data_IF_039242843028
#
_entry.id   IF_039242843028
#
_cell.length_a   1.000
_cell.length_b   1.000
_cell.length_c   1.000
_cell.angle_alpha   90.00
_cell.angle_beta   90.00
_cell.angle_gamma   90.00
#
_symmetry.space_group_name_H-M   'P 1'
#
loop_
_entity.id
_entity.type
_entity.pdbx_description
1 polymer ?
#
# COMPACT_ATOMS: atom_id res chain seq x y z
N UNK A 1 0.17 24.94 -7.99
CA UNK A 1 0.09 25.96 -9.27
C UNK A 1 -1.00 25.91 -9.19
N UNK A 2 -2.11 24.88 -9.25
CA UNK A 2 -3.45 25.46 -9.73
C UNK A 2 -4.12 26.69 -8.35
N UNK A 3 -4.00 26.23 -7.09
CA UNK A 3 -4.32 27.34 -6.49
C UNK A 3 -4.03 28.86 -6.17
N UNK A 4 -3.19 29.36 -6.75
CA UNK A 4 -2.95 30.11 -7.26
C UNK A 4 -3.57 31.19 -7.62
N UNK A 5 -3.78 30.25 -9.32
CA UNK A 5 -4.39 30.92 -9.90
C UNK A 5 -6.02 31.43 -9.54
N UNK A 6 -6.49 30.47 -8.74
CA UNK A 6 -7.96 30.22 -8.87
C UNK A 6 -8.06 31.85 -7.87
N UNK A 7 -6.85 31.88 -6.71
CA UNK A 7 -6.74 33.24 -5.77
C UNK A 7 -6.64 34.54 -6.81
N UNK A 8 -6.10 34.38 -8.03
CA UNK A 8 -5.93 35.59 -8.34
C UNK A 8 -7.38 35.93 -9.47
N UNK A 9 -7.97 35.11 -9.95
CA UNK A 9 -9.33 34.84 -10.52
C UNK A 9 -10.18 35.64 -9.33
N UNK A 10 -11.00 35.04 -8.47
CA UNK A 10 -11.38 35.86 -7.64
C UNK A 10 -11.14 37.43 -6.98
N UNK A 11 -10.14 37.52 -7.06
CA UNK A 11 -9.36 38.72 -6.61
C UNK A 11 -10.39 40.57 -7.71
N UNK A 12 -10.10 39.73 -8.96
CA UNK A 12 -10.58 40.57 -9.98
C UNK A 12 -11.64 40.73 -10.22
N UNK A 13 -13.51 40.01 -9.92
CA UNK A 13 -14.58 39.99 -9.53
C UNK A 13 -14.92 41.44 -9.52
N UNK A 14 -14.62 42.25 -8.68
CA UNK A 14 -15.14 43.52 -8.03
C UNK A 14 -14.74 44.60 -9.54
N UNK A 15 -13.72 44.54 -10.08
CA UNK A 15 -12.65 45.85 -11.00
C UNK A 15 -13.67 45.22 -12.45
N UNK A 16 -14.25 43.79 -12.80
CA UNK A 16 -15.30 43.55 -13.97
C UNK A 16 -16.38 44.26 -14.09
N UNK A 17 -16.99 44.40 -12.74
CA UNK A 17 -18.69 44.86 -12.02
C UNK A 17 -18.93 46.37 -12.34
N UNK A 18 -17.46 47.34 -12.62
CA UNK A 18 -17.99 48.29 -12.52
C UNK A 18 -18.17 49.30 -11.59
N UNK A 19 -18.14 49.11 -10.08
CA UNK A 19 -18.46 49.88 -8.62
C UNK A 19 -16.79 50.39 -8.31
N UNK A 20 -16.41 51.32 -9.13
CA UNK A 20 -14.89 51.83 -8.64
C UNK A 20 -15.01 52.19 -7.11
N UNK A 21 -15.87 53.13 -6.70
CA UNK A 21 -15.74 53.80 -5.56
C UNK A 21 -17.22 53.26 -4.09
N UNK A 22 -17.69 52.25 -3.64
CA UNK A 22 -18.60 51.61 -2.87
C UNK A 22 -17.83 50.96 -1.80
N UNK A 23 -17.91 51.28 -0.67
CA UNK A 23 -17.33 50.89 0.57
C UNK A 23 -17.94 49.40 0.54
N UNK A 24 -19.60 49.22 0.00
CA UNK A 24 -19.92 47.85 0.37
C UNK A 24 -19.69 46.70 -0.54
N UNK A 25 -19.05 47.26 -1.87
CA UNK A 25 -18.45 46.13 -3.17
C UNK A 25 -17.25 45.61 -2.24
N UNK A 26 -16.31 46.57 -1.96
CA UNK A 26 -15.03 45.78 -1.40
C UNK A 26 -15.40 44.99 0.14
N UNK A 27 -16.46 45.11 1.14
CA UNK A 27 -16.71 44.51 2.08
C UNK A 27 -17.47 42.84 1.35
N UNK A 28 -17.87 42.47 0.08
CA UNK A 28 -18.65 41.71 -0.54
C UNK A 28 -17.39 40.95 -0.71
N UNK A 29 -16.61 41.50 -1.43
CA UNK A 29 -15.63 41.00 -1.79
C UNK A 29 -13.98 40.21 -1.14
N UNK A 30 -14.26 41.26 -0.27
CA UNK A 30 -13.44 40.78 1.22
C UNK A 30 -14.45 39.13 2.05
N UNK A 31 -15.54 39.17 2.15
CA UNK A 31 -16.19 38.36 2.55
C UNK A 31 -16.04 36.96 2.07
N UNK A 32 -16.39 37.36 0.81
CA UNK A 32 -15.92 36.33 -0.42
C UNK A 32 -14.71 35.88 -0.64
N UNK A 33 -13.69 36.74 -0.02
CA UNK A 33 -12.15 36.24 -0.06
C UNK A 33 -11.84 35.20 1.36
N UNK A 34 -12.86 35.61 2.47
CA UNK A 34 -12.53 34.84 3.50
C UNK A 34 -13.62 33.67 3.83
N UNK A 35 -14.41 33.62 2.72
CA UNK A 35 -14.87 31.95 3.22
C UNK A 35 -14.27 31.21 1.50
N UNK A 36 -13.95 31.79 0.87
CA UNK A 36 -12.54 30.97 -0.16
C UNK A 36 -11.43 30.65 0.44
N UNK A 37 -10.67 31.36 1.29
CA UNK A 37 -9.64 30.99 2.13
C UNK A 37 -10.15 30.22 3.17
N UNK A 38 -11.27 30.38 3.70
CA UNK A 38 -11.61 29.35 5.11
C UNK A 38 -11.98 27.56 4.24
N UNK A 39 -12.59 27.62 2.94
CA UNK A 39 -12.61 26.98 2.26
C UNK A 39 -11.65 26.10 1.86
N UNK A 40 -10.72 26.71 1.63
CA UNK A 40 -9.07 26.05 1.00
C UNK A 40 -8.72 25.32 2.17
N UNK A 41 -8.41 26.26 3.74
CA UNK A 41 -7.70 25.75 4.70
C UNK A 41 -8.53 24.70 5.05
N UNK A 42 -9.99 24.55 5.20
CA UNK A 42 -10.72 23.11 5.40
C UNK A 42 -10.30 22.14 4.37
N UNK A 43 -10.45 22.72 2.86
CA UNK A 43 -9.59 21.54 2.22
C UNK A 43 -8.87 20.96 2.50
N UNK A 44 -7.07 21.65 2.55
CA UNK A 44 -6.39 21.40 2.41
C UNK A 44 -5.73 20.62 4.28
N UNK A 45 -6.87 20.66 5.58
CA UNK A 45 -6.55 19.94 6.54
C UNK A 45 -6.90 18.57 6.07
N UNK A 46 -8.24 18.46 5.46
CA UNK A 46 -9.02 17.15 5.24
C UNK A 46 -8.96 15.96 4.27
N UNK A 47 -7.95 16.84 3.14
CA UNK A 47 -7.05 16.21 2.03
C UNK A 47 -5.84 15.48 2.78
N UNK A 48 -5.14 15.33 3.81
CA UNK A 48 -4.60 14.41 4.06
C UNK A 48 -4.39 12.80 5.02
N UNK A 49 -5.56 12.53 5.36
CA UNK A 49 -6.39 11.73 5.81
C UNK A 49 -6.60 10.88 4.48
N UNK A 50 -7.35 11.51 3.31
CA UNK A 50 -7.77 10.44 2.29
C UNK A 50 -7.04 10.51 1.95
N UNK A 51 -5.39 10.98 1.44
CA UNK A 51 -4.31 10.60 1.03
C UNK A 51 -3.20 9.18 1.72
N UNK A 52 -3.50 9.53 2.90
CA UNK A 52 -3.13 8.39 3.89
C UNK A 52 -3.84 6.60 3.53
N UNK A 53 -4.61 6.80 3.48
CA UNK A 53 -5.23 5.86 3.26
C UNK A 53 -5.62 5.03 2.18
N UNK A 54 -5.36 5.81 0.89
CA UNK A 54 -4.83 5.25 -0.22
C UNK A 54 -3.52 4.65 0.04
N UNK A 55 -2.54 5.41 0.41
CA UNK A 55 -1.28 4.86 0.22
C UNK A 55 -0.82 3.09 1.50
N UNK A 56 -1.74 3.34 2.30
CA UNK A 56 -2.13 2.01 3.11
C UNK A 56 -2.59 1.29 2.11
N UNK A 57 -4.02 1.54 2.07
CA UNK A 57 -4.32 0.22 0.79
C UNK A 57 -3.31 0.30 -0.31
N UNK A 58 -2.64 0.73 -0.90
CA UNK A 58 -1.52 0.10 -1.96
C UNK A 58 -0.24 -0.17 -1.32
N UNK A 59 0.12 0.63 -0.22
CA UNK A 59 1.18 -0.45 0.23
C UNK A 59 0.88 -1.83 0.85
N UNK A 60 -0.07 -2.41 1.41
CA UNK A 60 -0.61 -3.47 1.55
C UNK A 60 -0.45 -4.41 0.11
N UNK A 61 -1.21 -4.13 -0.91
CA UNK A 61 -0.96 -4.62 -1.85
C UNK A 61 0.14 -5.14 -2.89
N UNK A 62 1.05 -3.46 -2.88
CA UNK A 62 2.47 -3.67 -3.26
C UNK A 62 3.36 -4.69 -2.23
N UNK A 63 3.39 -5.10 -1.03
CA UNK A 63 3.88 -6.23 -0.10
C UNK A 63 3.56 -7.57 -0.89
N UNK A 64 2.05 -7.79 -0.97
CA UNK A 64 1.32 -8.80 -1.49
C UNK A 64 2.06 -9.49 -2.57
N UNK A 65 2.28 -8.13 -3.74
CA UNK A 65 2.41 -8.43 -4.88
C UNK A 65 3.95 -8.34 -5.12
N UNK A 66 4.94 -8.12 -4.21
CA UNK A 66 6.60 -8.01 -3.42
C UNK A 66 6.77 -9.82 -3.29
N UNK A 67 6.09 -10.40 -2.39
CA UNK A 67 5.98 -11.63 -1.72
C UNK A 67 6.28 -12.50 -2.66
N UNK A 68 4.54 -12.45 -3.95
CA UNK A 68 4.49 -13.47 -4.60
C UNK A 68 5.54 -13.66 -5.39
N UNK A 69 5.90 -12.67 -6.22
CA UNK A 69 7.49 -11.94 -7.26
C UNK A 69 8.64 -12.83 -6.58
N UNK A 70 9.09 -12.60 -5.20
CA UNK A 70 9.86 -13.07 -4.54
C UNK A 70 9.83 -14.36 -4.19
N UNK A 71 8.82 -15.01 -3.83
CA UNK A 71 8.53 -16.53 -4.21
C UNK A 71 8.49 -17.03 -5.49
N UNK A 72 7.97 -16.30 -5.94
CA UNK A 72 8.52 -16.96 -8.07
C UNK A 72 9.08 -17.03 -8.24
N UNK A 73 10.38 -15.75 -8.14
CA UNK A 73 12.14 -16.04 -8.66
C UNK A 73 12.94 -17.28 -7.82
N UNK A 74 12.41 -17.18 -6.42
CA UNK A 74 13.32 -18.80 -6.13
C UNK A 74 12.59 -20.01 -6.44
N UNK A 75 11.17 -20.36 -6.76
CA UNK A 75 11.44 -20.92 -7.49
C UNK A 75 11.58 -21.62 -8.77
N UNK A 76 11.77 -20.59 -9.68
CA UNK A 76 12.23 -20.24 -11.12
C UNK A 76 14.26 -20.64 -10.78
N UNK A 77 14.47 -19.82 -9.79
CA UNK A 77 16.21 -20.23 -9.34
C UNK A 77 16.35 -21.33 -8.97
N UNK A 78 15.75 -22.45 -8.13
CA UNK A 78 15.87 -23.27 -7.77
C UNK A 78 14.56 -24.23 -8.28
N UNK A 79 15.35 -25.34 -9.29
CA UNK A 79 14.03 -25.68 -9.96
C UNK A 79 13.82 -27.31 -9.01
N UNK A 80 14.39 -27.38 -7.32
CA UNK A 80 13.80 -28.22 -6.78
C UNK A 80 12.46 -28.25 -6.89
N UNK A 81 11.77 -27.14 -6.52
CA UNK A 81 10.31 -27.00 -6.38
C UNK A 81 9.63 -26.75 -7.63
N UNK A 82 8.41 -27.33 -7.61
CA UNK A 82 8.01 -27.37 -9.07
C UNK A 82 7.28 -25.86 -8.78
N UNK A 83 6.56 -25.82 -9.94
CA UNK A 83 6.10 -24.17 -10.06
C UNK A 83 4.93 -23.94 -8.85
N UNK A 84 4.91 -22.64 -8.31
CA UNK A 84 4.04 -22.36 -7.49
C UNK A 84 2.58 -22.31 -7.90
N UNK A 85 2.29 -22.21 -8.85
CA UNK A 85 1.03 -21.63 -9.18
C UNK A 85 0.91 -22.87 -10.67
N UNK A 86 -0.25 -23.96 -10.58
CA UNK A 86 0.13 -25.09 -11.47
C UNK A 86 -0.50 -24.19 -12.95
N UNK A 87 -0.28 -25.06 -13.95
CA UNK A 87 -0.96 -24.18 -15.02
C UNK A 87 -2.45 -24.05 -14.88
N UNK A 88 -3.62 -24.38 -14.47
CA UNK A 88 -5.11 -24.44 -14.07
C UNK A 88 -5.00 -22.95 -12.73
N UNK A 89 -3.73 -22.34 -12.56
CA UNK A 89 -4.01 -20.96 -12.07
C UNK A 89 -4.09 -21.19 -10.33
N UNK A 90 -3.74 -22.67 -9.81
CA UNK A 90 -4.13 -22.94 -8.57
C UNK A 90 -2.77 -22.89 -7.65
N UNK A 91 -2.42 -22.26 -6.72
CA UNK A 91 -1.22 -22.37 -5.84
C UNK A 91 -1.02 -24.14 -5.30
N UNK A 92 -0.04 -24.21 -5.79
CA UNK A 92 0.38 -25.92 -5.48
C UNK A 92 0.91 -26.00 -3.90
N UNK A 93 -0.13 -26.51 -3.13
CA UNK A 93 -0.18 -26.76 -1.88
C UNK A 93 1.41 -27.95 -1.34
N UNK A 94 1.83 -28.61 -2.42
CA UNK A 94 2.87 -29.42 -2.00
C UNK A 94 4.23 -28.20 -2.40
N UNK A 95 4.55 -27.87 -3.49
CA UNK A 95 5.35 -26.65 -3.49
C UNK A 95 5.35 -25.65 -2.14
N UNK A 96 3.81 -25.69 -2.36
CA UNK A 96 3.87 -24.06 -0.80
C UNK A 96 4.39 -24.99 0.36
N UNK A 97 3.76 -26.09 0.97
CA UNK A 97 4.85 -26.21 2.22
C UNK A 97 6.56 -26.75 2.20
N UNK A 98 6.99 -27.13 0.69
CA UNK A 98 8.20 -27.23 0.76
C UNK A 98 9.21 -25.79 0.78
N UNK A 99 8.19 -24.54 0.38
CA UNK A 99 8.59 -22.74 0.68
C UNK A 99 8.40 -22.67 2.01
N UNK A 100 7.42 -23.35 2.82
CA UNK A 100 7.16 -22.74 3.93
C UNK A 100 8.28 -23.63 4.73
N UNK A 101 8.78 -24.48 4.72
CA UNK A 101 9.77 -25.38 5.09
C UNK A 101 10.83 -24.43 5.19
N UNK A 102 11.34 -23.87 4.26
CA UNK A 102 12.45 -23.74 3.81
C UNK A 102 12.82 -22.35 4.54
N UNK A 103 11.01 -21.56 5.08
CA UNK A 103 11.58 -20.34 5.87
C UNK A 103 11.47 -20.12 7.47
N UNK A 104 10.22 -22.01 7.75
CA UNK A 104 10.70 -22.15 9.31
C UNK A 104 11.91 -22.71 9.35
N UNK A 105 12.94 -21.82 9.56
CA UNK A 105 14.51 -22.30 9.73
C UNK A 105 14.00 -23.36 11.08
N UNK A 106 13.51 -22.79 12.19
CA UNK A 106 13.25 -23.72 13.60
C UNK A 106 12.92 -24.87 13.19
N UNK A 107 12.17 -25.42 12.17
CA UNK A 107 11.05 -26.37 12.41
C UNK A 107 10.15 -26.29 13.11
N UNK A 108 9.38 -25.07 13.43
CA UNK A 108 8.46 -24.99 14.50
C UNK A 108 7.08 -25.24 13.87
N UNK A 109 7.09 -25.11 12.57
CA UNK A 109 5.68 -25.86 12.30
C UNK A 109 5.28 -24.06 11.82
N UNK A 110 5.54 -23.22 12.35
CA UNK A 110 4.81 -21.86 12.19
C UNK A 110 6.09 -20.70 11.65
N UNK A 111 5.93 -19.70 11.27
CA UNK A 111 7.56 -18.81 10.92
C UNK A 111 6.25 -17.46 12.21
N UNK A 112 7.97 -17.60 12.63
CA UNK A 112 7.98 -16.11 13.54
C UNK A 112 8.14 -14.61 12.88
N UNK A 113 8.24 -13.49 13.53
CA UNK A 113 8.65 -12.36 13.45
C UNK A 113 10.41 -12.01 12.85
N UNK A 114 10.94 -12.85 13.62
CA UNK A 114 12.67 -13.11 13.45
C UNK A 114 12.83 -13.96 11.82
N UNK A 115 12.31 -14.65 11.65
CA UNK A 115 12.09 -15.23 10.43
C UNK A 115 11.53 -14.83 9.12
N UNK A 116 10.78 -13.89 9.68
CA UNK A 116 9.80 -13.38 8.52
C UNK A 116 10.81 -12.29 7.94
N UNK A 117 11.93 -11.59 9.14
CA UNK A 117 12.60 -10.44 9.13
C UNK A 117 13.76 -10.98 8.25
N UNK A 118 14.16 -12.28 9.01
CA UNK A 118 15.69 -12.77 8.22
C UNK A 118 15.06 -12.85 6.84
N UNK A 119 13.75 -13.42 6.30
CA UNK A 119 13.51 -13.82 4.87
C UNK A 119 13.52 -12.71 3.75
N UNK A 120 12.84 -11.54 4.53
CA UNK A 120 13.10 -9.79 3.85
C UNK A 120 14.50 -9.20 3.85
N UNK A 121 15.04 -9.63 4.65
CA UNK A 121 16.62 -9.67 4.37
C UNK A 121 17.54 -9.92 3.16
N UNK A 122 17.24 -11.72 3.28
CA UNK A 122 17.19 -12.23 2.31
C UNK A 122 16.54 -12.22 0.84
N UNK A 123 16.04 -11.83 0.80
CA UNK A 123 15.15 -11.22 -0.54
C UNK A 123 15.37 -10.25 -1.29
N UNK A 124 16.12 -8.96 -0.36
CA UNK A 124 16.99 -7.60 -0.14
C UNK A 124 18.15 -8.50 -0.96
N UNK A 125 18.67 -8.98 -0.87
CA UNK A 125 20.00 -9.60 -1.16
C UNK A 125 19.91 -10.25 -2.38
N UNK A 126 18.56 -10.69 -2.70
CA UNK A 126 18.47 -11.70 -3.91
C UNK A 126 18.43 -10.79 -5.66
N UNK A 127 17.95 -9.26 -5.63
CA UNK A 127 18.23 -8.51 -6.76
C UNK A 127 17.20 -8.10 -6.81
N UNK A 128 16.73 -6.93 -5.84
CA UNK A 128 15.21 -5.87 -5.93
C UNK A 128 16.22 -4.90 -5.12
N UNK A 129 16.33 -3.40 -5.94
CA UNK A 129 17.02 -2.05 -4.99
C UNK A 129 15.21 -1.60 -4.70
N UNK A 130 14.22 -2.17 -4.98
CA UNK A 130 12.91 -2.06 -5.03
C UNK A 130 12.42 -1.77 -3.48
N UNK A 131 13.27 -0.92 -2.55
CA UNK A 131 12.40 0.11 -1.68
C UNK A 131 11.35 -0.40 -0.37
N UNK A 132 11.39 -1.78 0.26
CA UNK A 132 10.91 -1.96 0.90
C UNK A 132 11.86 -1.86 2.26
N UNK A 133 12.12 -1.02 3.15
CA UNK A 133 13.40 -0.98 4.26
C UNK A 133 12.80 -2.08 5.07
N UNK A 134 13.19 -3.26 5.39
CA UNK A 134 13.33 -3.93 6.64
C UNK A 134 12.96 -3.28 7.64
N UNK A 135 11.94 -2.65 8.14
CA UNK A 135 11.66 -2.17 9.27
C UNK A 135 10.83 -3.23 10.09
N UNK A 136 11.19 -2.67 10.92
CA UNK A 136 9.49 -3.34 12.44
C UNK A 136 8.14 -3.08 11.72
N UNK A 137 8.12 -1.76 11.10
CA UNK A 137 7.03 -1.18 10.88
C UNK A 137 6.48 -2.44 8.95
N UNK A 138 7.36 -2.76 8.47
CA UNK A 138 7.41 -3.55 7.00
C UNK A 138 6.95 -5.26 7.68
N UNK A 139 7.42 -5.37 9.01
CA UNK A 139 6.79 -7.28 9.21
C UNK A 139 5.55 -7.16 10.35
N UNK A 140 5.60 -5.91 10.79
CA UNK A 140 4.37 -5.43 11.32
C UNK A 140 2.64 -5.66 10.51
N UNK A 141 3.25 -4.98 9.24
CA UNK A 141 2.41 -4.87 8.30
C UNK A 141 2.37 -6.30 7.07
N UNK A 142 3.39 -6.86 7.89
CA UNK A 142 3.19 -8.83 7.10
C UNK A 142 2.33 -9.14 7.80
N UNK A 143 2.20 -9.41 9.03
CA UNK A 143 1.53 -9.91 10.18
C UNK A 143 -0.11 -9.59 10.36
N UNK A 144 0.04 -8.27 10.07
CA UNK A 144 -1.28 -7.88 9.75
C UNK A 144 -2.18 -8.27 8.43
N UNK A 145 -1.28 -8.49 7.71
CA UNK A 145 -1.99 -9.14 6.50
C UNK A 145 -1.88 -10.47 6.04
N UNK A 146 -1.03 -11.41 6.92
CA UNK A 146 -1.22 -12.41 6.71
C UNK A 146 -1.72 -13.46 8.32
N UNK A 147 -1.32 -12.97 9.33
CA UNK A 147 -1.97 -13.34 10.76
C UNK A 147 -3.48 -12.93 10.71
N UNK A 148 -4.32 -14.16 10.53
CA UNK A 148 -5.90 -13.71 10.95
C UNK A 148 -5.82 -13.70 11.98
N UNK A 149 -5.44 -14.51 12.62
CA UNK A 149 -6.13 -15.03 14.41
C UNK A 149 -5.28 -14.31 15.35
N UNK A 150 -4.39 -13.51 15.06
CA UNK A 150 -3.34 -12.57 15.22
C UNK A 150 -2.53 -12.92 16.33
N UNK A 151 -2.26 -14.25 16.52
CA UNK A 151 -1.49 -15.04 17.25
C UNK A 151 0.28 -15.04 17.20
N UNK A 152 0.73 -13.76 16.10
CA UNK A 152 1.56 -13.54 15.97
C UNK A 152 2.84 -14.64 15.59
N UNK A 153 2.46 -15.49 14.90
CA UNK A 153 2.92 -16.40 14.15
C UNK A 153 2.00 -16.46 12.74
N UNK A 154 2.53 -17.10 11.92
CA UNK A 154 1.75 -17.82 10.45
C UNK A 154 1.78 -19.41 10.51
N UNK A 155 1.22 -19.52 10.68
CA UNK A 155 0.54 -21.02 10.15
C UNK A 155 0.34 -21.07 8.75
N UNK A 156 0.99 -22.49 8.44
CA UNK A 156 0.96 -23.23 7.05
C UNK A 156 -0.77 -22.79 6.15
N UNK A 157 -1.76 -22.90 6.75
CA UNK A 157 -2.57 -22.27 6.48
C UNK A 157 -2.67 -21.03 6.40
N UNK A 158 -2.69 -20.34 7.05
CA UNK A 158 -2.74 -19.07 6.57
C UNK A 158 -1.96 -18.45 5.75
N UNK A 159 -0.49 -18.89 5.58
CA UNK A 159 0.22 -18.95 4.54
C UNK A 159 -0.22 -19.25 2.86
N UNK A 160 -0.87 -20.22 3.20
CA UNK A 160 -1.81 -21.01 2.21
C UNK A 160 -2.59 -20.03 1.36
N UNK A 161 -3.53 -19.43 2.61
CA UNK A 161 -4.52 -18.98 2.28
C UNK A 161 -4.67 -17.38 1.86
N UNK A 162 -3.36 -16.77 2.24
CA UNK A 162 -3.57 -15.39 1.70
C UNK A 162 -2.78 -15.73 0.48
N UNK A 163 -2.16 -16.92 0.16
CA UNK A 163 -1.41 -16.83 -1.54
C UNK A 163 -2.56 -17.01 -2.61
N UNK A 164 -3.76 -18.18 -1.84
CA UNK A 164 -4.38 -18.46 -2.79
C UNK A 164 -5.34 -17.66 -3.49
N UNK A 165 -5.92 -16.39 -2.12
CA UNK A 165 -6.76 -15.43 -1.96
C UNK A 165 -5.79 -14.08 -3.25
N UNK A 166 -4.72 -14.30 -3.14
CA UNK A 166 -3.96 -13.77 -3.95
C UNK A 166 -3.72 -14.09 -5.33
N UNK A 167 -3.89 -15.51 -5.52
CA UNK A 167 -3.57 -15.77 -6.93
C UNK A 167 -5.33 -15.60 -7.84
N UNK A 168 -6.16 -16.01 -7.08
CA UNK A 168 -7.70 -15.57 -7.54
C UNK A 168 -8.26 -14.17 -7.48
N UNK A 169 -7.48 -12.89 -7.43
CA UNK A 169 -7.72 -12.06 -7.73
C UNK A 169 -6.91 -10.85 -8.98
N UNK A 170 -6.70 -12.18 -10.06
CA UNK A 170 -6.15 -11.60 -11.40
C UNK A 170 -7.92 -11.06 -11.77
N UNK A 171 -7.87 -10.46 -13.06
CA UNK A 171 -9.28 -9.76 -13.10
C UNK A 171 -9.91 -10.79 -13.75
N UNK A 172 -11.22 -10.70 -13.31
CA UNK A 172 -12.58 -11.58 -14.12
C UNK A 172 -12.36 -11.15 -15.28
N UNK A 173 -12.39 -11.95 -16.02
CA UNK A 173 -13.07 -11.85 -17.86
C UNK A 173 -14.00 -10.97 -18.47
#
# INVERSE_FOLDING_TARGET
MAGSVLLYGIVQVPAFMGFPESPQAALTGAVVCLAAAVAYCAYSVLSPELQRRKIEAARKKRLRLYMVKALAERTVAAPRFGSLVDPSGRVNRSTLRVLFDEFDTDSSGTIDAGEVQALLLGLRLGGSDDALAVDRATVDLWFQEMDVDSDREISFEEFHACLSSGAAGGPAP
#
